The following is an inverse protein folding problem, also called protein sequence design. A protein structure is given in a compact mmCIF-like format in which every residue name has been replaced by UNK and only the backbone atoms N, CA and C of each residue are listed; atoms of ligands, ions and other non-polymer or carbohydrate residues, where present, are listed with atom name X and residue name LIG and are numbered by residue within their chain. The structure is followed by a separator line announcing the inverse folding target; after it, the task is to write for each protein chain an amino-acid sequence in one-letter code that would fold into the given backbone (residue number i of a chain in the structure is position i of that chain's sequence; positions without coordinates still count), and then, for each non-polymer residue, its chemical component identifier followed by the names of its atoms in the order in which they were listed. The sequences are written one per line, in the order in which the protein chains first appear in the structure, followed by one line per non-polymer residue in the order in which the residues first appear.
data_IF_384700599394
#
_entry.id   IF_384700599394
#
_cell.length_a   1.000
_cell.length_b   1.000
_cell.length_c   1.000
_cell.angle_alpha   90.00
_cell.angle_beta   90.00
_cell.angle_gamma   90.00
#
_symmetry.space_group_name_H-M   'P 1'
#
loop_
_entity.id
_entity.type
_entity.pdbx_description
1 polymer ?
#
# COMPACT_ATOMS: atom_id res chain seq x y z
N UNK A 1 -42.96 -1.44 100.24
CA UNK A 1 -42.40 -0.04 99.47
C UNK A 1 -41.48 -1.08 98.70
N UNK A 2 -41.93 -0.79 97.70
CA UNK A 2 -41.08 -2.12 96.74
C UNK A 2 -39.99 -1.27 95.39
N UNK A 3 -38.72 -1.50 95.98
CA UNK A 3 -37.77 -0.80 94.87
C UNK A 3 -37.74 -1.79 93.76
N UNK A 4 -38.16 -1.72 93.08
CA UNK A 4 -37.95 -2.94 91.17
C UNK A 4 -36.49 -1.94 90.75
N UNK A 5 -35.39 -3.33 90.78
CA UNK A 5 -34.02 -3.17 90.17
C UNK A 5 -34.94 -3.93 88.25
N UNK A 6 -34.36 -3.16 87.55
CA UNK A 6 -34.29 -3.46 86.40
C UNK A 6 -32.68 -3.50 85.41
N UNK A 7 -32.55 -4.61 85.22
CA UNK A 7 -31.88 -5.19 84.95
C UNK A 7 -31.28 -4.79 83.14
N UNK A 8 -30.39 -4.67 82.99
CA UNK A 8 -29.95 -4.27 81.55
C UNK A 8 -28.90 -5.37 81.04
N UNK A 9 -29.81 -6.09 79.93
CA UNK A 9 -28.62 -7.12 79.61
C UNK A 9 -28.34 -6.18 78.00
N UNK A 10 -26.70 -6.33 78.20
CA UNK A 10 -25.59 -5.87 77.06
C UNK A 10 -25.47 -6.48 76.05
N UNK A 11 -26.28 -6.58 75.31
CA UNK A 11 -26.17 -7.44 73.68
C UNK A 11 -24.74 -7.44 72.69
N UNK A 12 -23.57 -7.71 72.91
CA UNK A 12 -22.40 -7.33 72.09
C UNK A 12 -22.71 -7.78 70.62
N UNK A 13 -21.95 -6.74 69.67
CA UNK A 13 -22.55 -7.21 68.24
C UNK A 13 -21.37 -7.15 67.92
N UNK A 14 -20.90 -8.50 67.19
CA UNK A 14 -19.44 -8.42 66.65
C UNK A 14 -19.12 -7.70 65.53
N UNK A 15 -18.24 -7.11 65.88
CA UNK A 15 -17.74 -5.95 65.08
C UNK A 15 -17.04 -6.71 63.24
N UNK A 16 -17.72 -6.24 62.00
CA UNK A 16 -17.27 -6.80 60.96
C UNK A 16 -16.37 -5.36 60.99
N UNK A 17 -15.10 -6.27 60.47
CA UNK A 17 -13.69 -5.78 59.97
C UNK A 17 -14.04 -5.25 58.50
N UNK A 18 -13.98 -4.08 58.14
CA UNK A 18 -14.25 -3.99 56.57
C UNK A 18 -12.87 -3.63 56.04
N UNK A 19 -12.60 -4.50 55.06
CA UNK A 19 -11.45 -4.56 54.04
C UNK A 19 -11.53 -3.65 53.06
N UNK A 20 -10.58 -2.70 53.41
CA UNK A 20 -10.90 -1.82 51.86
C UNK A 20 -10.04 -2.46 50.84
N UNK A 21 -10.34 -3.04 49.82
CA UNK A 21 -9.83 -3.45 48.86
C UNK A 21 -9.88 -2.08 47.72
N UNK A 22 -8.28 -1.55 47.91
CA UNK A 22 -7.69 -1.02 47.43
C UNK A 22 -7.44 -1.77 45.61
N UNK A 23 -8.48 -1.32 45.26
CA UNK A 23 -8.71 -1.55 43.37
C UNK A 23 -7.60 -0.86 42.72
N UNK A 24 -6.12 -1.18 41.87
CA UNK A 24 -5.62 -0.75 41.60
C UNK A 24 -6.04 -1.10 39.74
N UNK A 25 -6.99 0.29 39.88
CA UNK A 25 -7.03 0.31 38.31
C UNK A 25 -6.24 0.59 37.40
N UNK A 26 -5.25 -0.39 36.72
CA UNK A 26 -3.95 -0.47 35.46
C UNK A 26 -4.66 -0.06 34.43
N UNK A 27 -4.70 1.47 33.98
CA UNK A 27 -4.94 2.05 32.80
C UNK A 27 -4.97 1.64 31.79
N UNK A 28 -4.90 1.07 30.94
CA UNK A 28 -4.16 0.23 29.93
C UNK A 28 -4.36 1.72 28.87
N UNK A 29 -3.22 2.13 28.82
CA UNK A 29 -2.51 3.14 27.57
C UNK A 29 -2.83 2.49 26.52
N UNK A 30 -4.08 2.39 25.85
CA UNK A 30 -4.21 1.73 24.84
C UNK A 30 -3.44 3.15 23.35
N UNK A 31 -2.19 2.54 23.42
CA UNK A 31 -1.97 3.68 22.28
C UNK A 31 -2.07 3.52 20.96
N UNK A 32 -3.05 4.30 20.32
CA UNK A 32 -4.06 4.16 18.89
C UNK A 32 -3.09 4.35 18.27
N UNK A 33 -2.42 3.15 17.24
CA UNK A 33 -1.87 3.11 16.21
C UNK A 33 -1.58 4.55 15.62
N UNK A 34 -0.59 4.98 14.77
CA UNK A 34 -0.65 6.50 14.64
C UNK A 34 -1.45 6.58 13.13
N UNK A 35 -2.48 6.89 13.25
CA UNK A 35 -3.14 7.54 11.84
C UNK A 35 -2.34 7.36 10.76
N UNK A 36 -2.76 6.82 9.84
CA UNK A 36 -1.74 7.09 8.81
C UNK A 36 -2.40 7.74 8.15
N UNK A 37 -1.47 8.52 7.23
CA UNK A 37 -1.29 9.98 6.58
C UNK A 37 -2.71 10.23 5.19
N UNK A 38 -2.80 10.67 5.28
CA UNK A 38 -4.67 10.60 4.36
C UNK A 38 -3.50 11.11 3.28
N UNK A 39 -3.04 10.36 1.85
CA UNK A 39 -2.19 10.38 0.51
C UNK A 39 -3.19 11.10 -0.20
N UNK A 40 -2.50 12.50 -0.66
CA UNK A 40 -2.98 13.60 -1.65
C UNK A 40 -3.85 14.06 -0.56
N UNK A 41 -4.19 14.49 0.03
CA UNK A 41 -4.86 15.75 1.15
C UNK A 41 -4.45 17.18 1.01
N UNK A 42 -2.85 17.01 0.40
CA UNK A 42 -2.76 18.28 0.29
C UNK A 42 -2.24 18.95 1.70
N UNK A 43 -1.88 17.69 2.35
CA UNK A 43 -0.78 17.94 3.70
C UNK A 43 0.25 17.39 4.03
N UNK A 44 1.62 17.79 3.81
CA UNK A 44 2.84 17.07 3.63
C UNK A 44 2.99 16.13 4.92
N UNK A 45 2.76 15.36 5.28
CA UNK A 45 2.87 14.49 7.04
C UNK A 45 3.83 13.57 6.82
N UNK A 46 3.98 12.74 7.81
CA UNK A 46 5.31 11.55 8.07
C UNK A 46 5.22 10.50 7.14
N UNK A 47 5.99 9.90 6.15
CA UNK A 47 5.70 9.18 5.50
C UNK A 47 5.56 9.17 4.33
N UNK A 48 5.42 10.27 3.61
CA UNK A 48 4.92 10.73 2.63
C UNK A 48 6.40 11.80 1.55
N UNK A 49 6.01 11.58 0.51
CA UNK A 49 6.83 12.53 -0.36
C UNK A 49 5.93 13.60 -0.88
N UNK A 50 6.77 15.16 -1.17
CA UNK A 50 5.73 16.03 -0.86
C UNK A 50 6.44 16.97 -1.89
N UNK A 51 5.76 17.29 -3.42
CA UNK A 51 6.06 18.34 -3.77
C UNK A 51 5.29 19.54 -3.73
N UNK A 52 6.44 20.56 -4.23
CA UNK A 52 6.15 21.81 -3.82
C UNK A 52 5.80 22.71 -5.25
N UNK A 53 4.88 23.49 -5.20
CA UNK A 53 4.68 24.50 -6.39
C UNK A 53 6.24 25.35 -6.81
N UNK A 54 6.61 26.26 -5.51
CA UNK A 54 7.46 26.82 -5.81
C UNK A 54 8.59 26.48 -4.95
N UNK A 55 9.94 26.92 -5.34
CA UNK A 55 11.44 26.93 -4.42
C UNK A 55 10.88 27.15 -3.01
N UNK A 56 11.80 26.16 -2.37
CA UNK A 56 11.78 26.96 -0.69
C UNK A 56 10.55 26.63 -0.38
N UNK A 57 9.94 25.10 -0.79
CA UNK A 57 9.07 24.51 -0.14
C UNK A 57 7.56 25.24 0.19
N UNK A 58 7.77 26.58 -1.08
CA UNK A 58 6.52 27.22 -0.73
C UNK A 58 5.46 27.09 -2.18
N UNK A 59 4.03 27.63 -1.66
CA UNK A 59 3.27 27.18 -2.35
C UNK A 59 2.52 26.20 -2.49
N UNK A 60 1.83 25.66 -2.74
CA UNK A 60 0.80 24.47 -2.84
C UNK A 60 1.93 23.77 -2.75
N UNK A 61 1.78 22.29 -2.00
CA UNK A 61 1.72 21.26 -2.28
C UNK A 61 1.16 19.99 -2.59
N UNK A 62 1.50 18.80 -2.75
CA UNK A 62 1.25 17.31 -3.57
C UNK A 62 1.64 16.34 -3.00
N UNK A 63 1.12 16.02 -2.01
CA UNK A 63 1.89 14.54 -1.22
C UNK A 63 1.28 13.31 -2.02
N UNK A 64 2.31 12.05 -1.79
CA UNK A 64 2.09 10.82 -1.89
C UNK A 64 2.69 9.99 -0.99
N UNK A 65 2.12 9.19 -0.69
CA UNK A 65 2.64 7.88 0.04
C UNK A 65 3.25 6.83 -1.28
N UNK A 66 3.27 6.96 -2.26
CA UNK A 66 3.81 5.63 -2.86
C UNK A 66 4.67 6.27 -4.48
N UNK A 67 5.29 5.71 -5.04
CA UNK A 67 5.66 5.98 -6.02
C UNK A 67 4.57 6.12 -7.25
N UNK A 68 5.10 7.36 -7.80
CA UNK A 68 4.08 7.45 -9.36
C UNK A 68 4.94 7.86 -10.96
N UNK A 69 4.29 6.64 -11.84
CA UNK A 69 5.09 6.62 -13.16
C UNK A 69 4.86 7.59 -14.21
N UNK A 70 3.32 8.37 -13.79
CA UNK A 70 2.99 9.95 -14.54
C UNK A 70 1.95 10.49 -13.71
N UNK A 71 2.57 11.61 -14.01
CA UNK A 71 1.61 12.54 -12.92
C UNK A 71 0.55 12.74 -13.41
N UNK A 72 0.39 12.49 -15.21
CA UNK A 72 -0.67 13.23 -16.03
C UNK A 72 -0.01 14.58 -16.39
N UNK A 73 -0.69 15.06 -17.76
CA UNK A 73 0.03 16.07 -18.22
C UNK A 73 -1.71 17.15 -18.16
N UNK A 74 -2.98 16.59 -18.02
CA UNK A 74 -4.19 17.50 -18.60
C UNK A 74 -5.06 17.20 -17.25
N UNK A 75 -6.13 18.34 -16.53
CA UNK A 75 -7.41 17.98 -16.11
C UNK A 75 -8.10 17.20 -17.26
N UNK A 76 -9.05 16.63 -15.89
CA UNK A 76 -9.26 15.83 -14.80
C UNK A 76 -8.07 14.88 -14.35
N UNK A 77 -7.29 14.08 -15.04
CA UNK A 77 -6.42 12.66 -14.99
C UNK A 77 -5.04 13.09 -14.68
N UNK A 78 -4.79 14.27 -14.80
CA UNK A 78 -3.16 14.65 -13.48
C UNK A 78 -3.59 14.82 -12.30
N UNK A 79 -2.12 14.69 -11.71
CA UNK A 79 -1.86 14.63 -10.61
C UNK A 79 -1.67 16.16 -10.09
N UNK A 80 -2.57 16.95 -9.29
CA UNK A 80 -2.78 17.73 -9.32
C UNK A 80 -2.09 18.24 -7.64
N UNK A 81 -1.85 19.96 -7.22
CA UNK A 81 -1.25 20.60 -6.10
C UNK A 81 -2.59 20.85 -5.49
N UNK A 82 -2.84 20.37 -4.09
CA UNK A 82 -4.07 20.16 -3.40
C UNK A 82 -4.04 21.20 -2.18
N UNK A 83 -2.95 21.06 -1.88
CA UNK A 83 -2.79 22.62 -0.20
C UNK A 83 -2.87 24.14 -0.84
N UNK A 84 -2.81 24.46 0.18
CA UNK A 84 -3.32 25.73 -0.07
C UNK A 84 -2.02 26.59 -0.39
N UNK A 85 -2.34 27.82 -1.30
CA UNK A 85 -1.20 28.55 -2.07
C UNK A 85 -1.12 28.47 -3.72
N UNK A 86 -0.19 29.41 -4.00
CA UNK A 86 0.41 29.44 -5.48
C UNK A 86 0.29 28.28 -6.58
N UNK A 87 0.69 28.15 -7.19
CA UNK A 87 0.05 26.78 -8.46
C UNK A 87 -1.37 25.59 -7.33
N UNK A 88 -2.48 25.81 -6.61
CA UNK A 88 -3.29 24.95 -5.80
C UNK A 88 -4.39 24.29 -7.27
N UNK A 89 -4.95 23.26 -7.63
CA UNK A 89 -5.57 22.76 -8.74
C UNK A 89 -4.58 23.01 -9.71
N UNK A 90 -3.66 22.94 -10.14
CA UNK A 90 -2.47 22.95 -11.12
C UNK A 90 -2.08 21.48 -11.15
N UNK A 91 -1.72 21.07 -12.44
CA UNK A 91 -0.74 19.53 -12.15
C UNK A 91 0.35 19.89 -11.91
N UNK A 92 1.16 18.59 -11.44
CA UNK A 92 2.44 18.80 -10.72
C UNK A 92 3.59 18.30 -11.61
N UNK A 93 2.99 17.91 -12.92
CA UNK A 93 3.93 17.55 -13.83
C UNK A 93 3.89 18.51 -14.18
N UNK A 94 5.56 18.79 -14.46
CA UNK A 94 6.39 20.13 -15.06
C UNK A 94 6.14 21.35 -14.31
N UNK A 95 5.79 21.17 -12.86
CA UNK A 95 5.37 22.24 -12.31
C UNK A 95 6.00 22.51 -10.64
N UNK A 96 6.60 21.55 -10.37
CA UNK A 96 7.11 21.25 -8.82
C UNK A 96 8.62 22.13 -8.95
N UNK A 97 8.83 22.83 -8.30
CA UNK A 97 9.95 23.23 -7.83
C UNK A 97 11.25 23.01 -6.57
N UNK A 98 10.53 22.70 -5.95
CA UNK A 98 11.21 21.65 -4.33
C UNK A 98 10.31 20.63 -3.64
N UNK A 99 11.12 19.97 -3.19
CA UNK A 99 10.88 18.65 -2.41
C UNK A 99 11.04 18.93 -1.41
N UNK A 100 10.45 17.56 -0.06
CA UNK A 100 10.63 17.33 1.12
C UNK A 100 10.28 15.96 1.33
N UNK A 101 10.99 15.05 1.31
CA UNK A 101 10.84 14.05 1.44
C UNK A 101 11.02 13.23 3.15
N UNK A 102 9.62 13.38 3.54
CA UNK A 102 9.14 12.67 5.01
C UNK A 102 9.40 11.19 5.01
N UNK A 103 9.78 10.54 3.87
CA UNK A 103 9.55 8.89 3.89
C UNK A 103 10.77 8.50 4.61
N UNK A 104 10.78 7.05 5.50
CA UNK A 104 12.16 6.56 6.17
C UNK A 104 13.13 6.10 4.79
N UNK A 105 13.21 6.53 3.77
CA UNK A 105 13.83 5.85 2.46
C UNK A 105 14.28 7.26 1.43
N UNK A 106 14.99 6.71 0.41
CA UNK A 106 15.16 7.56 -0.86
C UNK A 106 13.82 8.03 -1.86
N UNK A 107 13.89 8.80 -2.27
CA UNK A 107 13.11 8.85 -2.99
C UNK A 107 13.47 10.02 -4.55
N UNK A 108 13.36 8.98 -5.77
CA UNK A 108 14.02 9.58 -7.14
C UNK A 108 12.87 10.03 -8.36
N UNK A 109 13.41 11.26 -8.51
CA UNK A 109 12.27 12.70 -9.40
C UNK A 109 13.21 12.47 -10.68
N UNK A 110 11.89 12.36 -11.49
CA UNK A 110 12.88 11.93 -12.81
C UNK A 110 12.24 12.87 -13.41
N UNK A 111 12.34 13.28 -14.91
CA UNK A 111 12.50 14.64 -16.01
C UNK A 111 11.15 13.56 -16.60
N UNK A 112 10.96 12.23 -16.83
CA UNK A 112 10.09 11.59 -17.69
C UNK A 112 9.60 10.76 -17.10
N UNK A 113 8.10 10.37 -17.63
CA UNK A 113 7.10 9.38 -17.33
C UNK A 113 7.90 7.97 -17.82
N UNK A 114 7.24 7.15 -16.46
CA UNK A 114 7.82 6.04 -16.64
C UNK A 114 9.57 5.60 -15.91
N UNK A 115 9.52 6.64 -14.63
CA UNK A 115 10.59 6.69 -14.28
C UNK A 115 12.18 6.62 -15.42
N UNK A 116 12.00 7.87 -16.02
CA UNK A 116 13.24 7.45 -17.40
C UNK A 116 13.50 9.23 -17.16
N UNK A 117 14.37 9.25 -18.37
CA UNK A 117 15.52 10.78 -18.73
C UNK A 117 16.25 10.93 -17.25
N UNK A 118 16.40 11.81 -17.18
CA UNK A 118 17.39 12.94 -15.61
C UNK A 118 16.58 12.75 -14.71
N UNK A 119 17.41 12.99 -13.30
CA UNK A 119 16.89 12.10 -12.05
C UNK A 119 17.62 13.06 -11.32
N UNK A 120 17.10 13.27 -9.80
CA UNK A 120 17.44 13.09 -8.85
C UNK A 120 17.07 12.48 -7.80
N UNK A 121 17.96 12.30 -6.79
CA UNK A 121 17.26 11.13 -5.35
C UNK A 121 17.74 11.90 -4.20
N UNK A 122 16.29 11.56 -3.59
CA UNK A 122 16.42 12.55 -1.97
C UNK A 122 16.63 11.55 -1.29
N UNK A 123 17.55 11.88 -0.62
CA UNK A 123 17.40 10.66 1.15
C UNK A 123 16.59 10.89 1.74
N UNK A 124 16.19 10.42 2.96
CA UNK A 124 14.89 10.43 3.63
C UNK A 124 15.13 11.77 4.90
N UNK A 125 13.99 12.30 5.02
CA UNK A 125 14.13 13.78 5.40
C UNK A 125 14.76 15.09 5.08
N UNK A 126 15.24 14.57 3.20
CA UNK A 126 15.65 15.60 2.05
C UNK A 126 14.69 16.73 2.01
N UNK A 127 15.11 18.11 2.43
CA UNK A 127 13.88 19.14 2.75
C UNK A 127 14.89 20.21 1.33
N UNK A 128 14.53 20.12 0.31
CA UNK A 128 15.84 20.73 -0.93
C UNK A 128 14.86 21.04 -2.21
N UNK A 129 15.31 22.02 -2.77
CA UNK A 129 14.86 22.46 -4.07
C UNK A 129 15.29 21.73 -5.24
N UNK A 130 14.38 20.96 -5.97
CA UNK A 130 14.58 19.93 -7.83
C UNK A 130 16.10 21.33 -8.86
N UNK A 131 17.15 20.46 -8.82
CA UNK A 131 17.67 20.91 -9.42
C UNK A 131 17.45 21.27 -11.11
N UNK A 132 18.19 22.90 -11.88
CA UNK A 132 17.59 23.24 -12.79
C UNK A 132 16.90 22.31 -13.66
N UNK A 133 17.63 21.06 -14.04
CA UNK A 133 17.36 19.88 -15.15
C UNK A 133 15.59 19.57 -14.33
N UNK A 134 15.30 19.38 -13.39
CA UNK A 134 14.24 19.12 -12.79
C UNK A 134 13.23 20.28 -12.49
N UNK A 135 13.38 20.85 -12.60
CA UNK A 135 12.84 22.37 -11.63
C UNK A 135 11.68 23.07 -12.89
N UNK A 136 10.17 22.28 -12.47
CA UNK A 136 9.22 22.38 -13.49
C UNK A 136 9.19 21.75 -14.44
N UNK A 137 10.31 20.63 -14.68
CA UNK A 137 10.15 19.52 -15.73
C UNK A 137 10.02 18.06 -15.16
N UNK A 138 9.63 18.03 -14.10
CA UNK A 138 9.27 16.37 -12.96
C UNK A 138 8.08 15.61 -13.83
N UNK A 139 8.16 14.84 -14.12
CA UNK A 139 6.79 13.98 -14.86
C UNK A 139 6.39 12.65 -13.58
N UNK A 140 7.65 12.28 -13.32
CA UNK A 140 7.48 10.78 -12.09
C UNK A 140 8.31 10.88 -10.94
N UNK A 141 8.02 10.01 -10.26
CA UNK A 141 8.64 9.65 -8.74
C UNK A 141 8.65 8.28 -8.72
N UNK A 142 9.85 7.45 -8.15
CA UNK A 142 9.78 6.26 -7.76
C UNK A 142 10.92 6.12 -5.97
N UNK A 143 10.05 6.16 -5.06
CA UNK A 143 10.23 5.76 -4.01
C UNK A 143 11.65 4.33 -4.16
N UNK A 144 12.88 5.03 -3.48
CA UNK A 144 13.95 3.78 -3.54
C UNK A 144 13.24 2.72 -2.65
N UNK A 145 14.20 1.42 -2.61
CA UNK A 145 14.24 0.25 -1.68
C UNK A 145 14.63 0.47 -0.34
N UNK A 146 13.98 1.48 1.01
CA UNK A 146 14.10 1.75 2.26
C UNK A 146 13.53 2.92 3.09
N UNK A 147 11.97 3.14 2.87
CA UNK A 147 11.73 3.87 3.53
C UNK A 147 10.70 4.68 2.97
N UNK A 148 9.32 4.23 3.95
CA UNK A 148 8.21 5.20 3.60
C UNK A 148 8.08 4.10 5.19
N UNK A 149 6.51 4.88 5.82
CA UNK A 149 5.10 3.75 6.41
C UNK A 149 4.11 3.62 5.77
N UNK A 150 3.68 3.97 4.39
CA UNK A 150 3.57 3.69 3.08
C UNK A 150 4.47 2.50 2.83
N UNK A 151 5.30 1.74 2.81
CA UNK A 151 6.46 1.60 2.30
C UNK A 151 6.11 0.45 1.13
N UNK A 152 7.39 0.40 0.15
CA UNK A 152 7.47 -0.45 -0.72
C UNK A 152 8.14 -1.78 0.25
N UNK A 153 7.49 -2.61 -0.16
CA UNK A 153 7.60 -3.79 0.63
C UNK A 153 9.26 -4.05 0.51
N UNK A 154 10.08 -4.80 0.95
CA UNK A 154 11.36 -4.87 0.91
C UNK A 154 11.44 -6.04 -0.70
N UNK A 155 12.73 -6.26 -0.72
CA UNK A 155 13.19 -7.06 -1.50
C UNK A 155 13.05 -8.59 -1.58
N UNK A 156 11.88 -9.64 -2.67
CA UNK A 156 11.69 -10.67 -2.31
C UNK A 156 13.12 -11.32 -2.39
N UNK A 157 13.26 -12.60 -2.11
CA UNK A 157 13.97 -13.76 -2.61
C UNK A 157 13.73 -13.84 -3.96
N UNK A 158 15.07 -14.21 -4.75
CA UNK A 158 14.87 -14.90 -6.29
C UNK A 158 14.32 -16.34 -6.06
N UNK A 159 13.26 -16.49 -6.75
CA UNK A 159 12.27 -17.30 -7.07
C UNK A 159 12.81 -18.80 -7.54
N UNK A 160 13.42 -19.65 -6.49
CA UNK A 160 14.15 -21.01 -6.72
C UNK A 160 13.66 -21.97 -8.02
N UNK A 161 12.48 -21.77 -8.45
CA UNK A 161 11.54 -22.61 -9.47
C UNK A 161 11.67 -22.20 -10.88
N UNK A 162 12.72 -21.93 -11.78
CA UNK A 162 12.93 -21.73 -12.74
C UNK A 162 11.91 -21.90 -13.94
N UNK A 163 11.65 -23.41 -13.70
CA UNK A 163 11.13 -24.31 -14.57
C UNK A 163 9.99 -24.85 -14.33
N UNK A 164 9.19 -25.05 -13.01
CA UNK A 164 8.54 -25.67 -12.91
C UNK A 164 7.26 -26.46 -13.91
N UNK A 165 7.48 -27.74 -14.11
CA UNK A 165 6.62 -27.99 -15.46
C UNK A 165 5.10 -28.51 -15.43
N UNK A 166 4.78 -28.68 -13.56
CA UNK A 166 3.48 -29.09 -12.87
C UNK A 166 2.42 -28.49 -13.04
N UNK A 167 1.43 -28.57 -13.95
CA UNK A 167 -0.31 -28.07 -13.61
C UNK A 167 -0.17 -28.71 -12.33
N UNK A 168 -0.62 -27.77 -11.23
CA UNK A 168 -0.88 -28.14 -10.09
C UNK A 168 -2.34 -28.01 -9.95
N UNK A 169 -3.03 -29.28 -9.11
CA UNK A 169 -4.49 -28.74 -9.02
C UNK A 169 -5.09 -27.49 -7.42
N UNK A 170 -3.51 -27.09 -7.45
CA UNK A 170 -3.79 -25.70 -6.61
C UNK A 170 -2.69 -24.98 -6.93
N UNK A 171 -2.12 -25.11 -7.02
CA UNK A 171 -0.57 -24.04 -7.55
C UNK A 171 0.28 -24.62 -7.60
N UNK A 172 1.39 -24.19 -8.50
CA UNK A 172 2.74 -24.73 -8.72
C UNK A 172 3.69 -24.10 -7.75
N UNK A 173 5.06 -24.83 -7.24
CA UNK A 173 5.63 -24.54 -6.53
C UNK A 173 6.25 -23.13 -6.46
N UNK A 174 6.36 -22.74 -7.83
CA UNK A 174 6.43 -21.28 -8.28
C UNK A 174 5.71 -20.26 -7.41
N UNK A 175 4.38 -20.83 -7.96
CA UNK A 175 3.31 -19.64 -7.75
C UNK A 175 2.96 -19.71 -6.17
N UNK A 176 3.38 -20.98 -5.32
CA UNK A 176 2.95 -21.13 -3.61
C UNK A 176 4.55 -20.05 -3.58
N UNK A 177 5.25 -20.00 -3.78
CA UNK A 177 6.58 -18.97 -3.97
C UNK A 177 6.63 -17.48 -3.75
N UNK A 178 6.09 -17.27 -5.08
CA UNK A 178 5.68 -15.92 -4.94
C UNK A 178 4.05 -15.60 -3.75
N UNK A 179 3.36 -16.53 -3.22
CA UNK A 179 2.79 -16.19 -2.50
C UNK A 179 2.85 -16.34 -0.87
N UNK A 180 3.94 -17.14 -0.54
CA UNK A 180 4.96 -16.92 0.68
C UNK A 180 6.24 -15.82 0.88
N UNK A 181 6.37 -15.03 -0.55
CA UNK A 181 6.73 -13.77 -0.17
C UNK A 181 5.89 -12.93 -0.20
N UNK A 182 4.62 -12.69 -0.45
CA UNK A 182 4.24 -11.81 -1.05
C UNK A 182 3.49 -11.42 0.88
N UNK A 183 3.27 -12.92 1.67
CA UNK A 183 2.94 -13.44 3.28
C UNK A 183 4.04 -12.81 3.83
N UNK A 184 5.36 -12.88 3.60
CA UNK A 184 6.27 -12.92 4.09
C UNK A 184 6.53 -11.08 4.66
N UNK A 185 6.72 -10.41 3.57
CA UNK A 185 7.24 -8.46 3.10
C UNK A 185 5.48 -7.94 3.03
N UNK A 186 4.61 -8.31 3.51
CA UNK A 186 3.51 -7.68 3.67
C UNK A 186 2.46 -7.76 4.78
N UNK A 187 2.75 -9.18 5.37
CA UNK A 187 1.84 -9.32 6.22
C UNK A 187 0.47 -9.79 5.96
N UNK A 188 0.81 -10.13 4.35
CA UNK A 188 -1.00 -10.22 3.74
C UNK A 188 -1.04 -11.63 3.89
N UNK A 189 -1.90 -12.43 4.29
CA UNK A 189 -1.82 -13.96 3.88
C UNK A 189 -3.14 -14.43 3.23
N UNK A 190 -3.65 -13.32 2.47
CA UNK A 190 -4.95 -13.40 2.01
C UNK A 190 -4.95 -13.47 0.33
N UNK A 191 -3.48 -13.79 0.05
CA UNK A 191 -3.71 -14.41 -1.57
C UNK A 191 -4.21 -15.44 -1.64
N UNK A 192 -5.59 -15.31 -2.27
CA UNK A 192 -6.10 -17.21 -2.94
C UNK A 192 -5.25 -17.45 -3.60
N UNK A 193 -4.31 -18.59 -3.38
CA UNK A 193 -4.00 -19.59 -4.03
C UNK A 193 -5.12 -20.42 -5.28
N UNK A 194 -5.49 -19.41 -6.06
CA UNK A 194 -7.09 -19.99 -6.85
C UNK A 194 -6.22 -21.17 -7.67
N UNK A 195 -6.92 -22.55 -6.84
CA UNK A 195 -5.92 -23.18 -7.58
C UNK A 195 -6.28 -23.62 -9.20
N UNK A 196 -6.24 -24.36 -9.22
CA UNK A 196 -6.82 -25.26 -11.27
C UNK A 196 -8.43 -25.22 -11.14
N UNK A 197 -8.42 -24.24 -11.65
CA UNK A 197 -10.22 -24.03 -11.98
C UNK A 197 -10.89 -24.33 -13.37
N UNK A 198 -11.04 -25.43 -13.71
CA UNK A 198 -11.65 -25.89 -14.83
C UNK A 198 -12.61 -25.72 -15.74
N UNK A 199 -12.91 -24.25 -15.27
CA UNK A 199 -14.14 -23.75 -15.93
C UNK A 199 -14.04 -22.23 -16.50
N UNK A 200 -12.07 -21.91 -15.77
CA UNK A 200 -11.95 -20.71 -16.54
C UNK A 200 -11.50 -21.19 -17.80
N UNK A 201 -11.71 -20.04 -18.37
CA UNK A 201 -11.30 -19.49 -19.92
C UNK A 201 -9.71 -20.04 -19.71
N UNK A 202 -9.13 -21.22 -21.25
CA UNK A 202 -8.15 -21.01 -21.53
C UNK A 202 -7.26 -20.13 -21.27
N UNK A 203 -7.41 -18.78 -21.60
CA UNK A 203 -6.48 -18.07 -21.57
C UNK A 203 -6.30 -17.26 -19.85
N UNK A 204 -6.73 -18.26 -19.03
CA UNK A 204 -6.48 -17.87 -17.60
C UNK A 204 -5.28 -19.02 -16.99
N UNK A 205 -4.22 -18.35 -16.32
CA UNK A 205 -3.58 -19.00 -15.42
C UNK A 205 -3.81 -19.83 -14.63
N UNK A 206 -4.95 -19.25 -13.42
CA UNK A 206 -5.62 -20.39 -13.13
C UNK A 206 -5.76 -21.32 -13.26
N UNK A 207 -6.02 -21.75 -14.83
CA UNK A 207 -6.18 -23.07 -14.69
C UNK A 207 -4.73 -24.28 -15.01
N UNK A 208 -3.66 -23.36 -14.97
CA UNK A 208 -2.69 -24.28 -14.57
C UNK A 208 -1.34 -24.25 -13.36
N UNK A 209 -2.13 -23.84 -12.17
CA UNK A 209 -1.93 -23.31 -11.65
C UNK A 209 -0.92 -21.87 -10.93
N UNK A 210 -0.89 -21.36 -11.89
CA UNK A 210 0.71 -20.32 -11.76
C UNK A 210 -0.71 -18.51 -12.01
N UNK A 211 -1.38 -18.81 -11.15
CA UNK A 211 -2.00 -17.39 -10.94
C UNK A 211 -2.85 -17.54 -9.00
N UNK A 212 -2.46 -15.55 -8.81
CA UNK A 212 -2.75 -15.81 -7.42
C UNK A 212 -3.72 -14.26 -7.67
N UNK A 213 -5.00 -14.53 -6.68
CA UNK A 213 -5.80 -13.40 -6.16
C UNK A 213 -6.08 -12.98 -5.27
N UNK A 214 -5.10 -11.83 -5.33
CA UNK A 214 -4.86 -11.03 -3.21
C UNK A 214 -5.98 -10.13 -3.24
N UNK A 215 -7.05 -10.88 -2.58
CA UNK A 215 -8.27 -9.73 -2.11
C UNK A 215 -7.69 -8.59 -1.11
N UNK A 216 -8.09 -7.28 -1.55
CA UNK A 216 -7.61 -6.13 -0.76
C UNK A 216 -9.04 -5.85 -0.23
N UNK A 217 -10.66 -5.84 -1.03
CA UNK A 217 -11.32 -5.21 -0.76
C UNK A 217 -11.89 -5.96 0.51
N UNK A 218 -12.67 -5.65 1.26
CA UNK A 218 -13.68 -6.22 2.41
C UNK A 218 -14.15 -7.68 2.01
N UNK A 219 -14.72 -7.65 1.07
CA UNK A 219 -15.28 -9.08 0.58
C UNK A 219 -15.25 -8.94 -1.59
N UNK A 220 -14.79 -10.09 -1.65
CA UNK A 220 -15.41 -10.11 -3.78
C UNK A 220 -16.26 -9.71 -3.87
N UNK A 221 -16.61 -8.99 -4.79
CA UNK A 221 -17.15 -8.13 -5.28
C UNK A 221 -17.63 -6.77 -4.99
N UNK A 222 -16.81 -6.42 -4.01
CA UNK A 222 -17.26 -5.03 -3.19
C UNK A 222 -15.82 -4.25 -3.82
N UNK A 223 -16.53 -2.73 -4.01
CA UNK A 223 -15.26 -1.94 -4.48
C UNK A 223 -14.35 -1.83 -3.02
N UNK A 224 -13.13 -1.49 -3.49
CA UNK A 224 -11.91 -1.00 -2.10
C UNK A 224 -12.56 0.22 -1.61
N UNK A 225 -12.15 0.58 -0.12
CA UNK A 225 -12.21 1.93 0.41
C UNK A 225 -10.70 2.77 -0.48
N UNK A 226 -10.29 3.87 -0.07
CA UNK A 226 -9.63 4.56 -0.75
C UNK A 226 -8.13 4.28 0.09
N UNK A 227 -8.30 4.02 1.02
CA UNK A 227 -6.89 3.21 1.82
C UNK A 227 -6.84 2.12 1.56
N UNK A 228 -7.49 0.70 1.44
CA UNK A 228 -7.91 -0.64 0.48
C UNK A 228 -6.96 -0.14 -0.89
N UNK A 229 -7.69 0.62 -1.90
CA UNK A 229 -7.27 0.75 -3.21
C UNK A 229 -5.66 0.86 -3.01
N UNK A 230 -5.15 2.14 -2.06
CA UNK A 230 -3.76 2.37 -2.05
C UNK A 230 -2.63 1.12 -1.67
N UNK A 231 -2.95 -0.07 -0.66
CA UNK A 231 -2.82 -0.62 -0.51
C UNK A 231 -2.81 -1.96 -1.52
N UNK A 232 -3.73 -2.31 -2.85
CA UNK A 232 -3.50 -2.50 -3.51
C UNK A 232 -2.84 -2.22 -4.70
N UNK A 233 -2.45 -1.36 -4.95
CA UNK A 233 -1.34 -0.32 -5.58
C UNK A 233 -0.45 -0.50 -5.12
N UNK A 234 0.09 -0.29 -4.21
CA UNK A 234 1.33 -0.61 -3.50
C UNK A 234 1.85 -2.71 -3.51
N UNK A 235 0.84 -3.54 -3.33
CA UNK A 235 0.89 -4.79 -4.01
C UNK A 235 1.21 -4.83 -5.33
N UNK A 236 0.69 -4.59 -5.91
CA UNK A 236 0.79 -4.21 -7.53
C UNK A 236 2.27 -3.77 -8.41
N UNK A 237 2.22 -2.54 -7.53
CA UNK A 237 3.29 -1.79 -8.19
C UNK A 237 4.74 -2.74 -7.44
N UNK A 238 5.03 -3.56 -6.15
CA UNK A 238 5.62 -3.86 -6.12
C UNK A 238 6.18 -5.77 -6.56
N UNK A 239 4.90 -6.09 -7.07
CA UNK A 239 4.82 -7.75 -8.11
C UNK A 239 5.33 -6.86 -9.32
N UNK A 240 5.37 -5.63 -9.97
CA UNK A 240 5.67 -5.28 -11.07
C UNK A 240 7.25 -4.89 -10.70
N UNK A 241 7.89 -4.61 -10.28
CA UNK A 241 9.41 -3.77 -9.95
C UNK A 241 10.35 -5.19 -9.24
N UNK A 242 9.69 -6.52 -9.25
CA UNK A 242 10.24 -7.39 -8.47
C UNK A 242 9.76 -8.64 -9.90
N UNK A 243 9.15 -8.07 -10.98
CA UNK A 243 8.61 -9.65 -11.84
C UNK A 243 9.76 -10.52 -12.47
N UNK A 244 10.79 -9.89 -12.79
CA UNK A 244 11.77 -10.84 -13.02
C UNK A 244 12.22 -11.54 -11.68
N UNK A 245 12.74 -10.73 -10.49
CA UNK A 245 12.86 -12.00 -9.39
C UNK A 245 11.66 -13.01 -9.11
N UNK A 246 10.50 -13.17 -9.12
CA UNK A 246 9.19 -13.53 -8.54
C UNK A 246 9.11 -13.95 -9.70
N UNK A 247 9.36 -14.00 -11.12
CA UNK A 247 8.90 -14.72 -12.57
C UNK A 247 7.71 -14.02 -12.63
N UNK A 248 7.30 -12.61 -12.20
CA UNK A 248 5.78 -12.77 -12.46
C UNK A 248 5.98 -11.92 -14.15
N UNK A 249 4.77 -12.58 -14.59
CA UNK A 249 4.40 -12.32 -16.06
C UNK A 249 3.05 -11.34 -16.42
N UNK A 250 2.63 -11.10 -15.68
CA UNK A 250 1.73 -9.60 -15.88
C UNK A 250 0.73 -9.73 -14.15
N UNK A 251 0.21 -8.49 -14.07
CA UNK A 251 -0.40 -8.19 -12.99
C UNK A 251 -1.51 -7.24 -13.28
N UNK A 252 -2.98 -7.50 -12.81
CA UNK A 252 -3.93 -6.92 -12.66
C UNK A 252 -4.38 -6.31 -11.71
N UNK A 253 -4.62 -4.93 -11.40
CA UNK A 253 -5.15 -4.25 -10.73
C UNK A 253 -6.29 -2.96 -11.23
N UNK A 254 -7.09 -2.67 -10.49
CA UNK A 254 -7.87 -1.26 -10.20
C UNK A 254 -8.30 -0.80 -11.67
N UNK A 255 -8.47 -1.92 -12.61
CA UNK A 255 -8.76 -1.78 -13.63
C UNK A 255 -7.79 -1.39 -15.17
N UNK A 256 -6.85 -2.07 -14.26
CA UNK A 256 -5.11 -1.56 -15.00
C UNK A 256 -4.82 -2.72 -15.12
N UNK A 257 -3.92 -3.14 -16.18
CA UNK A 257 -2.83 -4.50 -16.82
C UNK A 257 -1.50 -3.69 -16.61
N UNK A 258 -0.63 -4.16 -16.50
CA UNK A 258 0.91 -4.22 -16.55
C UNK A 258 1.31 -5.99 -16.63
N UNK A 259 2.49 -5.80 -17.67
CA UNK A 259 2.87 -6.83 -17.86
C UNK A 259 4.24 -7.37 -18.64
N UNK A 260 5.34 -8.12 -18.12
CA UNK A 260 6.73 -8.22 -18.88
C UNK A 260 6.63 -7.90 -20.34
N UNK A 261 6.15 -8.48 -21.54
CA UNK A 261 6.19 -8.53 -22.23
C UNK A 261 5.90 -7.39 -22.68
N UNK A 262 4.86 -6.21 -22.38
CA UNK A 262 4.99 -4.86 -23.02
C UNK A 262 5.11 -4.01 -21.66
N UNK A 263 6.30 -4.23 -21.03
CA UNK A 263 6.58 -3.08 -19.61
C UNK A 263 6.87 -1.47 -20.15
N UNK A 264 7.65 -1.64 -20.89
CA UNK A 264 7.78 -0.40 -21.77
C UNK A 264 6.45 0.71 -21.81
N UNK A 265 5.30 0.27 -22.16
CA UNK A 265 3.83 0.91 -21.96
C UNK A 265 2.98 0.95 -20.87
N UNK A 266 4.24 0.75 -19.57
CA UNK A 266 3.08 0.91 -18.45
C UNK A 266 1.94 0.34 -18.03
N UNK A 267 1.25 1.03 -17.09
CA UNK A 267 0.23 0.20 -16.92
C UNK A 267 -0.95 0.57 -17.75
N UNK A 268 -1.50 -0.16 -18.50
CA UNK A 268 -2.56 -0.06 -19.17
C UNK A 268 -4.21 -0.29 -18.86
N UNK A 269 -5.28 0.37 -19.74
CA UNK A 269 -6.49 0.07 -19.60
C UNK A 269 -6.62 -1.46 -19.69
N UNK A 270 -7.13 -2.53 -18.64
CA UNK A 270 -7.37 -3.62 -18.82
C UNK A 270 -9.04 -3.70 -19.15
N UNK A 271 -9.28 -5.18 -19.79
CA UNK A 271 -10.59 -4.57 -20.77
C UNK A 271 -10.81 -6.07 -21.05
N UNK A 272 -9.77 -7.08 -20.16
CA UNK A 272 -10.70 -8.52 -20.04
C UNK A 272 -11.66 -9.26 -19.01
N UNK A 273 -12.76 -7.92 -18.40
CA UNK A 273 -13.54 -8.26 -17.71
C UNK A 273 -14.30 -7.28 -17.24
N UNK A 274 -15.64 -7.01 -16.54
CA UNK A 274 -16.04 -6.16 -16.03
C UNK A 274 -16.78 -6.73 -14.57
N UNK A 275 -17.49 -5.54 -14.40
CA UNK A 275 -18.18 -5.28 -13.02
C UNK A 275 -16.50 -5.07 -12.46
N UNK A 276 -17.13 -5.57 -10.74
CA UNK A 276 -15.72 -5.17 -9.46
C UNK A 276 -14.80 -6.18 -10.03
N UNK A 277 -15.49 -7.35 -9.38
CA UNK A 277 -14.56 -8.76 -9.58
C UNK A 277 -13.59 -8.76 -11.36
N UNK A 278 -14.31 -8.91 -12.03
CA UNK A 278 -14.37 -8.71 -13.44
C UNK A 278 -13.51 -7.80 -14.02
N UNK A 279 -13.60 -7.02 -13.51
CA UNK A 279 -12.60 -5.54 -13.58
C UNK A 279 -11.04 -5.30 -12.47
N UNK A 280 -11.24 -6.76 -11.73
CA UNK A 280 -9.98 -6.71 -10.61
C UNK A 280 -9.99 -5.04 -9.55
N UNK A 281 -11.07 -4.64 -9.44
CA UNK A 281 -11.47 -3.20 -8.35
C UNK A 281 -11.21 -3.73 -7.12
N UNK A 282 -11.52 -5.74 -6.66
CA UNK A 282 -11.70 -6.26 -5.60
C UNK A 282 -10.39 -6.81 -4.79
N UNK A 283 -9.53 -7.29 -6.00
CA UNK A 283 -8.37 -8.27 -6.02
C UNK A 283 -7.03 -7.25 -6.86
N UNK A 284 -5.72 -7.91 -6.27
CA UNK A 284 -4.79 -7.98 -7.03
C UNK A 284 -4.56 -9.34 -8.07
N UNK A 285 -4.87 -9.24 -8.70
CA UNK A 285 -4.58 -10.57 -10.12
C UNK A 285 -2.88 -10.35 -10.60
N UNK A 286 -2.32 -11.53 -10.01
CA UNK A 286 -0.51 -11.89 -10.67
C UNK A 286 -0.68 -13.06 -10.92
N UNK A 287 -0.21 -13.08 -12.62
CA UNK A 287 0.14 -14.45 -13.05
C UNK A 287 1.67 -14.21 -12.77
N UNK A 288 2.17 -16.05 -13.00
CA UNK A 288 3.22 -15.98 -12.76
C UNK A 288 3.92 -16.76 -14.25
N UNK A 289 5.36 -16.78 -14.78
CA UNK A 289 5.76 -16.77 -15.87
C UNK A 289 5.25 -18.64 -16.13
N UNK A 290 4.57 -18.99 -17.28
CA UNK A 290 4.38 -20.64 -17.35
C UNK A 290 5.68 -20.28 -18.23
N UNK A 291 6.46 -21.73 -18.04
CA UNK A 291 7.64 -22.24 -18.90
C UNK A 291 7.39 -22.70 -20.12
N UNK A 292 6.09 -23.16 -20.60
CA UNK A 292 5.51 -23.56 -21.66
C UNK A 292 4.87 -22.42 -22.87
N UNK A 293 4.84 -21.26 -22.64
CA UNK A 293 4.61 -20.16 -23.22
C UNK A 293 2.85 -20.42 -23.20
N UNK A 294 2.12 -19.06 -23.68
CA UNK A 294 0.92 -19.04 -23.67
C UNK A 294 0.60 -19.32 -25.59
#
# INVERSE_FOLDING_TARGET
MSTLTTRIRSTGRPGQALLAAVGITAALLVTAPPAQAAARDGVCQSGEFCLYYNSDHAGSVSDFAGSIDDYGATQPECYEFKGAGAGQGQCVKNNAASVWNRTGGSVTVFYNSGYAGDSQTFAAGAKVNLKAALKNENASHRFGSGGGTGGTYGAPNTNPYPSATTVAPNATARTKFVDDEIARLTGERECYVGGYRDYQPSTSNHNTGNALDCTISNAIGSYPSAAQRDQGWKLANWLRQYAVRLQVRYVIWDGKIWSVARSSEGWRTYTGGSGVTGGHYDHVHVSIQNPYGD
#
